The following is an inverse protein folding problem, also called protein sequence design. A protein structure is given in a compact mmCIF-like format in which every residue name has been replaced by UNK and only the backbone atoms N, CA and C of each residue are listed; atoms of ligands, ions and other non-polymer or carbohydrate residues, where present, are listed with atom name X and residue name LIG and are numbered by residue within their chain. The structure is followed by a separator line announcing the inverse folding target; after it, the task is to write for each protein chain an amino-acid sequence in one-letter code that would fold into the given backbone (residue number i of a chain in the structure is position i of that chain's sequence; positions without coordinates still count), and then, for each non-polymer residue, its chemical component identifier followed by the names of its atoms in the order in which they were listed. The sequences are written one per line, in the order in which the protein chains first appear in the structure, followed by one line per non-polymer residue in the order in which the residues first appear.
data_IF_599400395146
#
_entry.id   IF_599400395146
#
_cell.length_a   1.000
_cell.length_b   1.000
_cell.length_c   1.000
_cell.angle_alpha   90.00
_cell.angle_beta   90.00
_cell.angle_gamma   90.00
#
_symmetry.space_group_name_H-M   'P 1'
#
loop_
_entity.id
_entity.type
_entity.pdbx_description
1 polymer ?
#
# COMPACT_ATOMS: atom_id res chain seq x y z
N UNK A 1 21.43 -7.31 -6.78
CA UNK A 1 20.01 -7.28 -5.75
C UNK A 1 18.85 -7.80 -6.21
N UNK A 2 18.01 -8.05 -5.34
CA UNK A 2 16.45 -8.80 -6.18
C UNK A 2 15.51 -7.56 -5.99
N UNK A 3 14.91 -8.07 -6.99
CA UNK A 3 13.54 -7.20 -7.39
C UNK A 3 12.28 -8.14 -6.30
N UNK A 4 11.30 -7.42 -5.81
CA UNK A 4 10.34 -7.78 -4.84
C UNK A 4 8.99 -7.30 -5.55
N UNK A 5 7.88 -8.15 -5.50
CA UNK A 5 6.82 -7.90 -5.60
C UNK A 5 5.74 -8.42 -4.33
N UNK A 6 5.36 -7.01 -3.82
CA UNK A 6 4.69 -7.35 -2.57
C UNK A 6 3.11 -6.99 -3.17
N UNK A 7 2.32 -8.19 -2.27
CA UNK A 7 0.71 -7.97 -2.33
C UNK A 7 0.41 -7.80 -1.53
N UNK A 8 0.04 -6.47 -0.97
CA UNK A 8 -1.06 -6.10 0.36
C UNK A 8 -2.69 -6.48 0.16
N UNK A 9 -3.36 -6.63 0.72
CA UNK A 9 -4.88 -6.99 1.08
C UNK A 9 -4.64 -6.80 2.49
N UNK A 10 -5.86 -5.96 2.04
CA UNK A 10 -6.22 -5.28 3.95
C UNK A 10 -8.00 -4.65 3.21
N UNK A 11 -8.64 -4.21 4.44
CA UNK A 11 -9.76 -3.67 4.91
C UNK A 11 -9.43 -2.06 4.75
N UNK A 12 -10.70 -1.18 4.56
CA UNK A 12 -10.84 0.03 4.57
C UNK A 12 -12.03 0.40 5.30
N UNK A 13 -11.73 1.88 6.01
CA UNK A 13 -13.35 1.96 6.45
C UNK A 13 -13.75 3.61 5.88
N UNK A 14 -13.04 3.85 4.86
CA UNK A 14 -13.55 4.88 4.08
C UNK A 14 -14.09 4.29 2.28
N UNK A 15 -14.51 5.29 1.82
CA UNK A 15 -14.58 4.71 0.25
C UNK A 15 -13.53 4.78 -0.70
N UNK A 16 -13.29 3.33 -1.53
CA UNK A 16 -12.25 3.43 -2.07
C UNK A 16 -11.70 4.59 -2.90
N UNK A 17 -12.59 5.67 -3.17
CA UNK A 17 -11.77 6.69 -3.97
C UNK A 17 -11.15 7.44 -3.37
N UNK A 18 -11.65 7.36 -1.60
CA UNK A 18 -10.92 8.57 -0.93
C UNK A 18 -9.39 7.67 -0.11
N UNK A 19 -9.25 6.28 -0.52
CA UNK A 19 -8.07 5.81 -0.13
C UNK A 19 -7.35 5.65 -0.96
N UNK A 20 -7.65 5.62 -2.14
CA UNK A 20 -6.87 5.51 -3.77
C UNK A 20 -6.41 7.42 -3.60
N UNK A 21 -7.20 8.34 -3.45
CA UNK A 21 -6.50 9.68 -3.48
C UNK A 21 -5.52 10.32 -2.68
N UNK A 22 -5.75 9.33 -1.25
CA UNK A 22 -4.53 9.15 -0.42
C UNK A 22 -3.11 8.93 -1.12
N UNK A 23 -3.35 7.82 -1.55
CA UNK A 23 -2.41 6.63 -1.95
C UNK A 23 -1.72 7.67 -3.10
N UNK A 24 -2.26 8.14 -3.93
CA UNK A 24 -2.46 8.80 -5.19
C UNK A 24 -1.42 10.21 -5.27
N UNK A 25 -1.86 10.79 -3.94
CA UNK A 25 -1.00 11.99 -3.59
C UNK A 25 -0.09 12.40 -3.79
N UNK A 26 0.45 13.41 -4.41
CA UNK A 26 1.70 13.79 -4.03
C UNK A 26 2.89 13.41 -3.04
N UNK A 27 2.44 13.96 -2.20
CA UNK A 27 3.15 12.80 -0.60
C UNK A 27 3.62 11.86 -0.70
N UNK A 28 2.33 10.98 -0.86
CA UNK A 28 2.77 9.47 -1.01
C UNK A 28 3.56 8.88 -2.20
N UNK A 29 3.25 9.61 -3.36
CA UNK A 29 4.45 9.28 -4.79
C UNK A 29 5.68 9.74 -4.74
N UNK A 30 5.58 10.88 -3.47
CA UNK A 30 6.88 10.78 -3.71
C UNK A 30 7.58 10.19 -2.53
N UNK A 31 7.55 10.08 -1.52
CA UNK A 31 7.67 8.90 -0.82
C UNK A 31 7.95 7.32 -1.25
N UNK A 32 7.44 7.02 -2.09
CA UNK A 32 7.47 5.74 -2.89
C UNK A 32 8.76 5.77 -3.40
N UNK A 33 8.98 6.94 -4.73
CA UNK A 33 9.51 7.55 -5.57
C UNK A 33 11.06 7.76 -5.05
N UNK A 34 10.98 8.14 -3.72
CA UNK A 34 12.16 8.14 -2.70
C UNK A 34 12.85 6.70 -2.00
N UNK A 35 12.07 5.82 -2.19
CA UNK A 35 12.42 4.55 -1.72
C UNK A 35 12.41 3.57 -2.98
N UNK A 36 12.42 4.37 -4.08
CA UNK A 36 12.34 3.30 -5.11
C UNK A 36 11.17 2.46 -5.18
N UNK A 37 10.09 2.37 -4.55
CA UNK A 37 8.60 1.77 -5.31
C UNK A 37 8.24 2.15 -6.27
N UNK A 38 7.27 1.46 -7.22
CA UNK A 38 6.39 1.38 -7.91
C UNK A 38 5.32 0.86 -7.28
N UNK A 39 3.91 1.28 -7.43
CA UNK A 39 2.46 0.73 -7.91
C UNK A 39 2.49 0.16 -9.15
N UNK A 40 2.31 -1.28 -8.97
CA UNK A 40 1.88 -2.24 -10.15
C UNK A 40 0.37 -2.25 -10.27
N UNK A 41 -0.17 -2.27 -9.84
CA UNK A 41 -1.55 -2.31 -9.51
C UNK A 41 -2.56 -2.11 -7.80
N UNK A 42 -3.74 -1.45 -8.38
CA UNK A 42 -4.26 -0.83 -7.52
C UNK A 42 -6.21 -1.23 -7.20
N UNK A 43 -6.70 -1.78 -6.65
CA UNK A 43 -8.05 -2.26 -6.86
C UNK A 43 -8.74 -2.25 -5.82
N UNK A 44 -10.02 -2.51 -5.63
CA UNK A 44 -11.13 -3.13 -4.62
C UNK A 44 -11.75 -4.12 -5.01
N UNK A 45 -12.13 -5.26 -4.25
CA UNK A 45 -13.05 -6.24 -4.41
C UNK A 45 -14.11 -6.01 -5.25
N UNK A 46 -14.56 -7.05 -6.11
CA UNK A 46 -15.59 -6.28 -7.11
C UNK A 46 -16.86 -6.35 -6.08
N UNK A 47 -16.98 -7.72 -5.39
CA UNK A 47 -18.39 -8.29 -4.07
C UNK A 47 -18.38 -7.44 -2.72
N UNK A 48 -16.93 -6.41 -2.22
CA UNK A 48 -16.81 -5.95 -1.08
C UNK A 48 -16.08 -5.05 -1.19
N UNK A 49 -17.04 -3.83 -1.24
CA UNK A 49 -16.38 -2.47 -1.54
C UNK A 49 -14.78 -2.28 -0.32
N UNK A 50 -14.74 -2.64 0.74
CA UNK A 50 -14.37 -2.74 2.08
C UNK A 50 -12.82 -3.33 1.45
N UNK A 51 -12.43 -4.38 0.63
CA UNK A 51 -11.51 -5.19 1.07
C UNK A 51 -10.69 -4.87 -0.67
N UNK A 52 -9.64 -4.02 -0.21
CA UNK A 52 -8.56 -3.39 -1.16
C UNK A 52 -7.64 -4.50 -1.57
N UNK A 53 -6.77 -4.38 -2.51
CA UNK A 53 -5.31 -5.19 -3.45
C UNK A 53 -4.89 -3.99 -3.75
N UNK A 54 -3.16 -3.90 -2.98
CA UNK A 54 -2.38 -3.05 -3.32
C UNK A 54 -0.64 -4.36 -4.10
N UNK A 55 -0.67 -3.82 -4.92
CA UNK A 55 0.60 -4.42 -6.17
C UNK A 55 1.71 -3.51 -5.76
N UNK A 56 3.28 -3.84 -5.21
CA UNK A 56 4.15 -2.98 -5.37
C UNK A 56 5.35 -3.44 -5.46
N UNK A 57 6.19 -2.81 -6.57
CA UNK A 57 7.47 -3.48 -6.77
C UNK A 57 8.41 -2.42 -6.40
N UNK A 58 9.52 -3.47 -5.47
CA UNK A 58 10.71 -2.67 -5.66
C UNK A 58 11.92 -2.88 -5.17
N UNK A 59 13.22 -3.17 -4.84
CA UNK A 59 14.74 -3.40 -4.34
C UNK A 59 13.34 -4.37 -3.07
N UNK A 60 14.39 -5.40 -2.88
CA UNK A 60 14.05 -6.20 -1.43
C UNK A 60 13.88 -5.37 -0.42
N UNK A 61 12.76 -6.44 0.45
CA UNK A 61 12.60 -5.53 1.49
C UNK A 61 12.16 -3.94 2.09
N UNK A 62 12.15 -3.36 0.97
CA UNK A 62 11.41 -1.63 0.46
C UNK A 62 10.33 -1.33 0.85
N UNK A 63 8.81 -2.27 0.36
CA UNK A 63 7.84 -1.78 0.31
C UNK A 63 7.70 -2.46 1.78
N UNK A 64 7.69 -3.44 2.60
CA UNK A 64 7.42 -3.82 3.76
C UNK A 64 8.33 -2.80 4.61
N UNK A 65 9.22 -2.52 4.76
CA UNK A 65 9.59 -1.74 5.14
C UNK A 65 8.87 -0.53 5.70
N UNK A 66 8.82 0.21 4.25
CA UNK A 66 7.67 1.59 4.40
C UNK A 66 6.83 1.11 4.82
N UNK A 67 5.50 0.12 4.92
CA UNK A 67 4.57 -0.53 5.47
C UNK A 67 5.14 0.12 7.34
N UNK A 68 5.85 -0.65 7.75
CA UNK A 68 6.27 -0.91 9.30
C UNK A 68 7.24 0.15 9.39
N UNK A 69 7.24 1.06 9.22
CA UNK A 69 7.71 2.20 9.43
C UNK A 69 6.93 3.11 10.61
N UNK A 70 7.54 3.25 12.05
CA UNK A 70 6.34 3.52 12.60
C UNK A 70 6.04 5.38 12.16
N UNK A 71 6.83 6.15 11.44
CA UNK A 71 6.56 7.07 10.96
C UNK A 71 5.84 7.64 10.10
N UNK A 72 5.38 6.33 9.17
CA UNK A 72 4.29 6.14 7.60
C UNK A 72 3.11 5.85 8.49
N UNK A 73 3.47 5.17 9.56
CA UNK A 73 1.95 4.41 10.43
C UNK A 73 0.92 5.42 10.29
N UNK A 74 0.89 6.32 10.56
CA UNK A 74 -0.10 7.36 11.07
C UNK A 74 -0.57 8.27 9.85
N UNK A 75 0.19 7.87 8.92
CA UNK A 75 -0.64 8.35 7.37
C UNK A 75 -0.82 7.52 6.83
N UNK A 76 -0.89 6.05 6.75
CA UNK A 76 -1.50 5.25 6.20
C UNK A 76 -2.59 4.68 7.05
N UNK A 77 -3.00 4.90 8.30
CA UNK A 77 -4.47 4.51 9.03
C UNK A 77 -5.26 5.84 8.79
N UNK A 78 -4.73 7.16 8.33
CA UNK A 78 -5.21 8.60 7.66
C UNK A 78 -6.06 8.39 6.91
N UNK A 79 -5.77 7.76 5.83
CA UNK A 79 -5.56 7.08 4.48
C UNK A 79 -7.26 6.20 4.61
N UNK A 80 -7.82 5.54 5.57
CA UNK A 80 -8.74 4.58 6.16
C UNK A 80 -7.87 3.03 6.01
N UNK A 81 -6.82 2.98 5.85
CA UNK A 81 -6.35 1.65 5.77
C UNK A 81 -6.49 1.01 7.63
N UNK A 82 -6.88 0.04 7.43
CA UNK A 82 -7.17 -0.66 8.85
C UNK A 82 -5.80 -1.72 9.00
N UNK A 83 -5.24 -1.60 9.66
CA UNK A 83 -3.82 -1.28 9.38
C UNK A 83 -3.85 -3.21 9.42
N UNK A 84 -4.18 -3.32 10.80
CA UNK A 84 -4.24 -4.88 11.40
C UNK A 84 -5.30 -5.74 10.31
N UNK A 85 -5.61 -4.91 9.34
CA UNK A 85 -6.66 -6.02 8.74
C UNK A 85 -5.26 -7.01 7.56
N UNK A 86 -4.00 -6.24 7.35
CA UNK A 86 -3.54 -5.96 6.35
C UNK A 86 -2.95 -7.12 6.52
N UNK A 87 -2.79 -8.45 4.77
CA UNK A 87 -1.76 -9.25 4.61
C UNK A 87 -1.05 -9.67 3.78
N UNK A 88 0.53 -9.25 4.00
CA UNK A 88 1.40 -9.33 2.80
C UNK A 88 2.00 -10.58 2.83
N UNK A 89 1.80 -10.39 1.51
CA UNK A 89 2.58 -11.89 0.75
C UNK A 89 3.62 -11.38 -0.51
N UNK A 90 4.82 -12.00 -0.92
CA UNK A 90 6.33 -11.46 -1.47
C UNK A 90 6.82 -12.41 -2.37
N UNK A 91 6.68 -12.16 -3.75
CA UNK A 91 7.20 -12.68 -4.83
C UNK A 91 8.62 -11.96 -4.96
N UNK A 92 9.24 -13.11 -5.87
CA UNK A 92 10.23 -12.97 -6.68
C UNK A 92 10.44 -12.90 -8.24
#
# INVERSE_FOLDING_TARGET
MSIETTVFTFKINVPYEEWAAVYDSDENIQMNKERGIVCLYKGVKKEDPTSVILIEQGEEGKSIAMFEDPAVKPLIESAGHIYDSTIITSYF
#
